data_IF_176672749556
#
_entry.id   IF_176672749556
#
_cell.length_a   1.000
_cell.length_b   1.000
_cell.length_c   1.000
_cell.angle_alpha   90.00
_cell.angle_beta   90.00
_cell.angle_gamma   90.00
#
_symmetry.space_group_name_H-M   'P 1'
#
loop_
_entity.id
_entity.type
_entity.pdbx_description
1 polymer ?
#
# COMPACT_ATOMS: atom_id res chain seq x y z
N UNK A 1 -13.05 -31.85 -35.61
CA UNK A 1 -13.07 -30.52 -35.08
C UNK A 1 -13.22 -30.07 -33.61
N UNK A 2 -13.95 -30.86 -33.26
CA UNK A 2 -14.32 -30.68 -31.41
C UNK A 2 -13.82 -30.93 -30.24
N UNK A 3 -12.32 -31.23 -30.65
CA UNK A 3 -11.77 -31.72 -29.95
C UNK A 3 -10.38 -30.97 -29.61
N UNK A 4 -9.52 -30.77 -31.08
CA UNK A 4 -8.46 -29.54 -30.55
C UNK A 4 -8.59 -28.38 -29.96
N UNK A 5 -9.88 -27.96 -30.02
CA UNK A 5 -10.29 -26.46 -29.07
C UNK A 5 -10.45 -26.90 -27.44
N UNK A 6 -10.22 -27.67 -26.83
CA UNK A 6 -10.71 -28.40 -26.01
C UNK A 6 -8.73 -28.20 -25.08
N UNK A 7 -7.97 -28.92 -25.85
CA UNK A 7 -6.64 -28.99 -25.62
C UNK A 7 -6.33 -27.45 -25.72
N UNK A 8 -5.99 -26.92 -26.65
CA UNK A 8 -5.55 -25.27 -26.16
C UNK A 8 -6.01 -24.41 -24.88
N UNK A 9 -7.31 -24.63 -24.78
CA UNK A 9 -7.67 -23.96 -23.52
C UNK A 9 -6.84 -24.25 -22.12
N UNK A 10 -6.58 -25.88 -22.26
CA UNK A 10 -6.02 -26.35 -21.27
C UNK A 10 -4.58 -25.79 -21.11
N UNK A 11 -4.13 -25.67 -21.95
CA UNK A 11 -2.66 -24.75 -22.28
C UNK A 11 -2.43 -23.72 -21.88
N UNK A 12 -3.18 -22.70 -22.01
CA UNK A 12 -3.89 -21.35 -21.79
C UNK A 12 -3.83 -21.05 -20.28
N UNK A 13 -4.41 -21.76 -19.45
CA UNK A 13 -4.96 -21.81 -18.03
C UNK A 13 -3.98 -22.82 -17.12
N UNK A 14 -3.09 -23.43 -18.02
CA UNK A 14 -2.29 -24.19 -17.24
C UNK A 14 -0.72 -23.17 -17.35
N UNK A 15 -0.63 -22.18 -18.06
CA UNK A 15 0.43 -21.09 -18.09
C UNK A 15 0.18 -19.93 -17.26
N UNK A 16 -1.01 -19.95 -16.61
CA UNK A 16 -1.44 -18.62 -15.67
C UNK A 16 -1.54 -19.27 -14.08
N UNK A 17 -1.02 -20.70 -14.30
CA UNK A 17 -1.01 -21.42 -12.58
C UNK A 17 0.20 -21.23 -12.32
N UNK A 18 1.77 -20.44 -12.94
CA UNK A 18 2.70 -21.10 -12.63
C UNK A 18 3.48 -19.68 -12.07
N UNK A 19 3.06 -18.77 -11.39
CA UNK A 19 3.48 -17.76 -10.59
C UNK A 19 2.77 -17.73 -9.36
N UNK A 20 2.47 -19.24 -8.80
CA UNK A 20 2.75 -19.50 -7.22
C UNK A 20 4.33 -19.92 -6.82
N UNK A 21 4.84 -19.08 -7.51
CA UNK A 21 6.41 -19.04 -6.79
C UNK A 21 6.33 -18.77 -5.04
N UNK A 22 5.60 -19.57 -4.37
CA UNK A 22 6.47 -19.42 -3.33
C UNK A 22 7.27 -18.26 -2.55
N UNK A 23 6.54 -16.74 -2.98
CA UNK A 23 7.28 -15.70 -1.95
C UNK A 23 6.33 -16.02 -0.75
N UNK A 24 6.38 -15.86 0.06
CA UNK A 24 6.16 -15.20 1.54
C UNK A 24 5.89 -14.10 1.11
N UNK A 25 4.50 -13.43 0.91
CA UNK A 25 3.98 -12.77 0.75
C UNK A 25 4.77 -11.04 1.73
N UNK A 26 5.25 -10.44 0.75
CA UNK A 26 6.26 -9.30 2.04
C UNK A 26 5.15 -8.86 2.22
N UNK A 27 5.22 -8.67 3.99
CA UNK A 27 4.33 -8.01 4.90
C UNK A 27 4.91 -7.06 5.73
N UNK A 28 4.57 -5.81 5.60
CA UNK A 28 4.69 -4.95 6.75
C UNK A 28 3.95 -4.99 8.16
N UNK A 29 4.90 -4.67 9.33
CA UNK A 29 4.42 -4.72 10.61
C UNK A 29 4.76 -3.17 11.10
N UNK A 30 3.77 -2.95 12.48
CA UNK A 30 4.40 -1.61 12.74
C UNK A 30 3.83 -0.56 12.27
N UNK A 31 4.13 0.55 12.81
CA UNK A 31 3.74 2.01 12.87
C UNK A 31 4.42 2.77 11.89
N UNK A 32 4.41 3.42 11.09
CA UNK A 32 5.55 4.45 10.37
C UNK A 32 4.89 5.76 9.95
N UNK A 33 5.55 6.88 10.12
CA UNK A 33 5.08 8.33 10.02
C UNK A 33 6.09 9.09 9.44
N UNK A 34 5.28 10.37 9.03
CA UNK A 34 5.98 10.64 7.82
C UNK A 34 5.56 12.85 8.72
N UNK A 35 6.15 13.41 8.48
CA UNK A 35 5.85 15.34 8.89
C UNK A 35 6.54 15.91 7.89
N UNK A 36 5.07 16.99 8.02
CA UNK A 36 5.76 17.89 6.48
C UNK A 36 5.83 19.36 7.89
N UNK A 37 6.79 20.04 8.10
CA UNK A 37 6.41 21.18 8.90
C UNK A 37 6.91 22.33 7.97
N UNK A 38 6.00 23.61 7.91
CA UNK A 38 5.98 24.40 7.23
C UNK A 38 5.99 25.96 8.02
N UNK A 39 6.05 25.78 9.21
CA UNK A 39 6.18 26.33 10.16
C UNK A 39 4.71 27.07 10.46
N UNK A 40 3.72 27.52 9.64
CA UNK A 40 2.72 28.17 10.02
C UNK A 40 1.34 26.87 9.31
N UNK A 41 1.69 26.10 9.05
CA UNK A 41 1.20 24.68 8.51
C UNK A 41 2.26 23.61 8.89
N UNK A 42 1.36 21.91 9.16
CA UNK A 42 1.85 20.36 9.58
C UNK A 42 1.17 19.99 8.69
N UNK A 43 1.61 19.06 8.53
CA UNK A 43 0.82 17.35 8.59
C UNK A 43 1.62 16.87 8.32
N UNK A 44 0.81 15.94 9.38
CA UNK A 44 1.54 14.71 9.68
C UNK A 44 1.03 13.30 8.99
N UNK A 45 1.30 12.28 8.48
CA UNK A 45 0.57 10.98 8.66
C UNK A 45 1.37 9.51 9.10
N UNK A 46 0.62 8.87 9.48
CA UNK A 46 0.91 7.40 10.29
C UNK A 46 0.42 6.30 9.59
N UNK A 47 0.95 5.30 9.04
CA UNK A 47 0.78 4.36 8.99
C UNK A 47 0.82 2.99 9.81
N UNK A 48 -0.48 2.56 10.16
CA UNK A 48 -0.17 1.47 11.50
C UNK A 48 -0.84 -0.12 10.21
N UNK A 49 0.42 -0.65 10.42
CA UNK A 49 0.33 -2.03 9.22
C UNK A 49 0.08 -3.55 10.77
N UNK A 50 -0.87 -4.08 10.30
CA UNK A 50 -1.32 -5.44 10.81
C UNK A 50 -1.82 -6.56 10.19
N UNK A 51 -0.53 -7.62 9.83
CA UNK A 51 -1.06 -8.62 8.59
C UNK A 51 -1.37 -7.80 7.42
N UNK A 52 -2.59 -8.42 7.40
CA UNK A 52 -3.07 -7.37 5.63
C UNK A 52 -3.78 -5.96 5.46
N UNK A 53 -4.03 -5.91 7.09
CA UNK A 53 -4.98 -4.76 7.46
C UNK A 53 -4.00 -3.25 7.46
N UNK A 54 -4.11 -2.05 7.39
CA UNK A 54 -3.48 -0.92 7.16
C UNK A 54 -4.80 0.19 7.60
N UNK A 55 -4.35 0.84 9.02
CA UNK A 55 -4.80 2.11 8.97
C UNK A 55 -4.06 3.26 8.94
N UNK A 56 -4.85 4.24 8.29
CA UNK A 56 -4.15 5.52 8.21
C UNK A 56 -4.40 6.99 8.71
N UNK A 57 -3.51 7.23 9.76
CA UNK A 57 -4.16 8.68 10.32
C UNK A 57 -3.43 9.74 9.41
N UNK A 58 -3.64 10.59 9.00
CA UNK A 58 -3.74 11.75 8.96
C UNK A 58 -3.94 13.06 9.48
N UNK A 59 -2.99 13.97 10.01
CA UNK A 59 -3.50 15.25 11.22
C UNK A 59 -2.83 16.20 10.16
N UNK A 60 -3.79 17.97 9.48
CA UNK A 60 -3.04 18.42 9.45
C UNK A 60 -3.45 19.88 10.12
N UNK A 61 -2.39 20.45 10.56
CA UNK A 61 -2.97 21.57 11.29
C UNK A 61 -2.08 23.12 10.59
N UNK A 62 -3.41 24.15 10.74
CA UNK A 62 -2.96 25.53 10.04
C UNK A 62 -3.32 26.44 10.74
N UNK A 63 -2.45 27.37 11.05
CA UNK A 63 -3.32 29.05 12.10
C UNK A 63 -3.53 28.28 13.68
N UNK A 64 -3.01 27.01 13.79
CA UNK A 64 -3.31 26.72 15.75
C UNK A 64 -4.45 25.53 15.46
N UNK A 65 -5.10 25.44 14.29
CA UNK A 65 -6.45 24.72 14.06
C UNK A 65 -5.88 23.21 13.97
N UNK A 66 -6.44 22.08 14.27
CA UNK A 66 -5.73 20.62 14.22
C UNK A 66 -6.99 19.82 13.33
N UNK A 67 -6.73 19.36 12.82
CA UNK A 67 -7.79 18.35 11.78
C UNK A 67 -6.95 16.90 11.86
N UNK A 68 -7.57 16.05 13.02
CA UNK A 68 -7.37 14.73 12.23
C UNK A 68 -8.62 13.85 11.78
N UNK A 69 -8.17 12.35 11.09
CA UNK A 69 -9.13 11.70 10.14
C UNK A 69 -8.05 10.49 10.35
N UNK A 70 -8.77 9.22 10.72
CA UNK A 70 -8.74 7.85 10.20
C UNK A 70 -9.15 7.23 9.59
N UNK A 71 -8.49 6.69 8.47
CA UNK A 71 -8.86 5.55 7.38
C UNK A 71 -8.48 4.07 7.56
N UNK A 72 -9.48 3.36 7.04
CA UNK A 72 -8.91 2.07 7.47
C UNK A 72 -9.26 1.31 6.18
N UNK A 73 -8.20 0.18 6.10
CA UNK A 73 -8.52 -0.63 4.83
C UNK A 73 -7.41 -1.71 5.10
N UNK A 74 -7.01 -2.28 3.71
CA UNK A 74 -5.96 -3.26 3.28
C UNK A 74 -5.24 -2.98 2.37
N UNK A 75 -3.94 -3.72 2.22
CA UNK A 75 -2.94 -3.00 1.56
C UNK A 75 -2.09 -4.60 0.77
N UNK A 76 -1.72 -4.92 -0.19
CA UNK A 76 -0.79 -6.02 -0.95
C UNK A 76 0.35 -5.65 -1.35
N UNK A 77 1.20 -6.07 -1.03
CA UNK A 77 2.79 -5.99 -2.24
C UNK A 77 3.01 -7.15 -2.80
N UNK A 78 3.43 -6.34 -3.92
CA UNK A 78 3.19 -7.36 -5.21
C UNK A 78 5.03 -7.38 -6.00
N UNK A 79 5.64 -8.08 -6.02
CA UNK A 79 6.62 -7.79 -6.99
C UNK A 79 7.03 -8.20 -8.50
N UNK A 80 7.01 -7.09 -8.99
CA UNK A 80 7.22 -7.67 -10.54
C UNK A 80 8.41 -6.85 -11.27
N UNK A 81 9.35 -7.49 -12.55
CA UNK A 81 10.35 -7.33 -12.82
C UNK A 81 10.87 -5.99 -11.85
N UNK A 82 11.25 -6.82 -10.95
CA UNK A 82 12.01 -6.47 -9.54
C UNK A 82 11.53 -5.31 -9.11
N UNK A 83 10.79 -4.78 -9.35
CA UNK A 83 9.90 -3.16 -9.05
C UNK A 83 8.82 -3.97 -7.62
N UNK A 84 8.52 -3.50 -6.91
CA UNK A 84 7.80 -3.50 -5.34
C UNK A 84 6.90 -2.81 -5.91
N UNK A 85 5.12 -2.90 -5.41
CA UNK A 85 4.34 -2.26 -5.51
C UNK A 85 3.30 -2.19 -4.51
N UNK A 86 3.31 -1.26 -3.25
CA UNK A 86 2.14 -2.07 -2.65
C UNK A 86 0.42 -1.19 -2.97
N UNK A 87 -0.50 -1.78 -2.54
CA UNK A 87 -1.61 -1.45 -3.53
C UNK A 87 -2.00 -1.25 -2.32
N UNK A 88 -2.97 0.17 -1.81
CA UNK A 88 -3.87 0.51 -0.62
C UNK A 88 -5.34 0.17 -1.13
N UNK A 89 -5.86 -0.34 -0.07
CA UNK A 89 -7.44 0.02 -0.46
C UNK A 89 -8.49 0.19 1.10
N UNK A 90 -8.85 1.35 0.78
CA UNK A 90 -9.68 1.53 1.79
C UNK A 90 -10.79 1.49 2.15
N UNK A 91 -11.40 1.54 2.77
CA UNK A 91 -13.11 0.99 3.06
C UNK A 91 -13.53 2.08 3.81
N UNK A 92 -13.99 2.97 2.86
CA UNK A 92 -14.40 4.28 3.10
C UNK A 92 -15.36 5.26 2.25
N UNK A 93 -15.91 5.95 2.30
CA UNK A 93 -16.63 6.94 1.74
C UNK A 93 -16.00 8.78 1.81
N UNK A 94 -14.88 9.02 2.56
CA UNK A 94 -13.86 9.95 2.76
C UNK A 94 -13.59 10.27 1.60
N UNK A 95 -13.62 11.76 0.90
CA UNK A 95 -13.22 12.38 -0.43
C UNK A 95 -11.76 12.48 -0.46
N UNK A 96 -10.90 12.41 0.92
CA UNK A 96 -9.52 11.99 1.21
C UNK A 96 -9.32 10.83 0.89
N UNK A 97 -9.78 9.71 0.98
CA UNK A 97 -9.57 8.48 1.18
C UNK A 97 -8.56 7.66 -0.45
N UNK A 98 -8.76 8.50 -1.54
CA UNK A 98 -8.85 8.78 -2.86
C UNK A 98 -7.05 9.05 -2.67
N UNK A 99 -6.17 10.19 -1.82
CA UNK A 99 -5.34 10.27 -1.69
C UNK A 99 -3.93 9.33 -1.60
N UNK A 100 -4.31 8.36 -0.31
CA UNK A 100 -3.71 7.37 0.07
C UNK A 100 -4.19 5.79 -0.63
N UNK A 101 -5.48 5.46 -1.40
CA UNK A 101 -5.53 4.36 -2.28
C UNK A 101 -5.18 4.03 -3.49
N UNK A 102 -4.79 3.31 -3.56
CA UNK A 102 -4.18 3.01 -4.99
C UNK A 102 -2.95 2.17 -5.19
N UNK A 103 -2.19 1.80 -6.19
CA UNK A 103 -1.05 1.55 -6.31
C UNK A 103 0.23 2.53 -5.89
N UNK A 104 1.33 2.12 -4.74
CA UNK A 104 2.44 3.16 -4.43
C UNK A 104 3.41 2.41 -4.86
N UNK A 105 4.38 2.77 -5.31
CA UNK A 105 5.89 2.19 -5.04
C UNK A 105 6.45 2.15 -4.12
N UNK A 106 6.60 0.88 -3.80
CA UNK A 106 7.18 0.71 -2.41
C UNK A 106 9.09 -0.17 -2.21
N UNK A 107 9.41 0.77 -1.40
CA UNK A 107 10.63 0.52 -0.77
C UNK A 107 10.90 0.50 0.91
N UNK A 108 11.50 -0.85 1.23
CA UNK A 108 11.68 -1.09 2.67
C UNK A 108 13.10 -1.08 3.09
N UNK A 109 13.74 -0.08 3.83
CA UNK A 109 14.54 0.03 4.51
C UNK A 109 14.54 -0.12 5.80
N UNK A 110 16.52 -0.47 6.53
CA UNK A 110 16.18 -0.54 8.20
C UNK A 110 15.61 0.92 8.82
N UNK A 111 14.38 0.45 9.65
CA UNK A 111 13.36 1.18 10.18
C UNK A 111 13.01 2.24 9.74
N UNK A 112 12.81 1.91 8.03
CA UNK A 112 11.61 2.94 7.22
C UNK A 112 10.83 2.33 6.31
N UNK A 113 9.91 2.41 5.60
CA UNK A 113 9.52 2.75 4.09
C UNK A 113 9.23 3.49 2.99
N UNK A 114 9.59 3.34 2.03
CA UNK A 114 8.99 4.55 1.06
C UNK A 114 7.60 4.32 0.26
N UNK A 115 7.22 5.23 0.23
CA UNK A 115 5.61 5.04 -0.75
C UNK A 115 5.86 6.43 -1.64
N UNK A 116 6.11 6.28 -2.76
CA UNK A 116 6.09 7.35 -4.09
C UNK A 116 7.53 8.09 -3.94
N UNK A 117 8.17 7.47 -2.84
CA UNK A 117 9.89 8.13 -2.68
C UNK A 117 9.52 9.09 -1.74
N UNK A 118 8.20 9.15 -1.04
CA UNK A 118 8.40 9.43 0.75
C UNK A 118 8.47 8.74 1.67
N UNK A 119 9.91 8.83 2.46
CA UNK A 119 9.93 7.92 3.49
C UNK A 119 9.29 8.05 4.38
N UNK A 120 8.86 7.10 5.31
CA UNK A 120 8.13 7.15 6.70
C UNK A 120 9.14 6.54 7.60
N UNK A 121 9.05 6.82 8.56
CA UNK A 121 10.39 6.39 9.49
C UNK A 121 9.27 5.91 10.40
N UNK A 122 9.68 4.53 10.59
CA UNK A 122 9.47 3.44 12.06
C UNK A 122 8.84 4.67 13.01
N UNK A 123 8.27 3.66 14.23
CA UNK A 123 8.12 4.62 15.33
C UNK A 123 8.05 3.09 16.52
#
# INVERSE_FOLDING_TARGET
>A
MKVLTKVLAIVLAATMLCFVFASCAETVSGTYAGELDLGVAKAAVEYKFSGSKVTITYTAKILGVETSKTLEGTYKIETKDEKKTMTITLDTKDDNAAKFSGSHSYEKGDGFIKLDGVQLNKK
#
